data_IF_072594792247
#
_entry.id   IF_072594792247
#
_cell.length_a   1.000
_cell.length_b   1.000
_cell.length_c   1.000
_cell.angle_alpha   90.00
_cell.angle_beta   90.00
_cell.angle_gamma   90.00
#
_symmetry.space_group_name_H-M   'P 1'
#
loop_
_entity.id
_entity.type
_entity.pdbx_description
1 polymer ?
#
# COMPACT_ATOMS: atom_id res chain seq x y z
N UNK A 1 26.68 16.38 92.70
CA UNK A 1 26.58 16.57 91.11
C UNK A 1 27.49 17.11 90.38
N UNK A 2 28.20 15.99 90.22
CA UNK A 2 29.37 16.43 88.71
C UNK A 2 30.10 15.13 88.40
N UNK A 3 31.11 15.33 87.59
CA UNK A 3 32.22 14.09 87.12
C UNK A 3 31.54 12.97 85.98
N UNK A 4 32.25 13.24 85.09
CA UNK A 4 33.26 12.67 84.40
C UNK A 4 32.96 11.37 83.95
N UNK A 5 33.35 10.73 82.71
CA UNK A 5 34.44 11.04 81.35
C UNK A 5 34.60 10.02 80.49
N UNK A 6 35.43 9.68 79.95
CA UNK A 6 36.46 8.83 78.83
C UNK A 6 35.41 8.04 77.59
N UNK A 7 35.50 7.72 76.50
CA UNK A 7 36.98 8.04 75.55
C UNK A 7 37.49 6.19 75.15
N UNK A 8 37.94 6.57 74.19
CA UNK A 8 38.36 5.27 73.40
C UNK A 8 37.29 4.55 72.78
N UNK A 9 37.43 4.47 71.56
CA UNK A 9 38.13 3.78 70.22
C UNK A 9 38.18 2.53 70.39
N UNK A 10 37.58 1.41 69.16
CA UNK A 10 38.38 0.40 68.91
C UNK A 10 37.71 -0.41 67.73
N UNK A 11 38.38 -0.10 66.84
CA UNK A 11 38.21 -0.69 65.14
C UNK A 11 38.05 -2.22 65.39
N UNK A 12 36.92 -2.60 64.80
CA UNK A 12 36.68 -4.01 64.07
C UNK A 12 36.45 -4.17 62.51
N UNK A 13 37.40 -4.27 62.00
CA UNK A 13 37.76 -5.03 60.53
C UNK A 13 36.24 -5.67 60.64
N UNK A 14 35.19 -5.20 59.12
CA UNK A 14 34.26 -6.21 58.70
C UNK A 14 34.59 -6.35 57.16
N UNK A 15 35.16 -7.10 56.57
CA UNK A 15 35.57 -7.54 55.24
C UNK A 15 34.35 -7.53 54.51
N UNK A 16 33.11 -6.89 53.72
CA UNK A 16 32.31 -7.37 52.99
C UNK A 16 32.52 -7.53 51.50
N UNK A 17 32.69 -9.17 51.41
CA UNK A 17 32.34 -9.60 49.84
C UNK A 17 31.60 -9.43 49.41
N UNK A 18 31.65 -8.32 48.69
CA UNK A 18 30.45 -7.77 47.77
C UNK A 18 30.02 -8.34 46.51
N UNK A 19 29.17 -9.51 46.27
CA UNK A 19 28.87 -10.04 45.12
C UNK A 19 28.15 -9.48 44.38
N UNK A 20 29.03 -9.39 42.68
CA UNK A 20 29.00 -9.31 41.97
C UNK A 20 27.70 -9.81 41.14
N UNK A 21 26.33 -9.02 41.14
CA UNK A 21 24.77 -9.81 40.43
C UNK A 21 25.37 -9.03 38.83
N UNK A 22 25.32 -9.87 37.51
CA UNK A 22 25.50 -9.92 36.65
C UNK A 22 23.87 -9.95 36.37
N UNK A 23 23.01 -9.30 35.59
CA UNK A 23 21.93 -8.82 35.68
C UNK A 23 22.37 -8.63 34.07
N UNK A 24 22.18 -10.09 33.24
CA UNK A 24 21.79 -10.51 31.81
C UNK A 24 20.75 -9.70 31.55
N UNK A 25 20.34 -8.87 30.57
CA UNK A 25 18.91 -8.54 30.19
C UNK A 25 18.72 -9.86 28.73
N UNK A 26 17.57 -10.80 29.11
CA UNK A 26 17.35 -11.35 27.96
C UNK A 26 16.22 -10.75 26.94
N UNK A 27 17.35 -10.62 25.92
CA UNK A 27 16.92 -10.27 24.41
C UNK A 27 16.23 -11.93 24.12
N UNK A 28 15.28 -12.11 24.98
CA UNK A 28 14.42 -13.10 23.37
C UNK A 28 14.04 -12.16 22.45
N UNK A 29 14.79 -12.73 21.08
CA UNK A 29 14.27 -12.83 20.14
C UNK A 29 13.40 -14.00 19.25
N UNK A 30 12.26 -13.70 20.05
CA UNK A 30 11.02 -13.85 19.49
C UNK A 30 11.08 -14.21 18.07
N UNK A 31 11.53 -15.20 17.39
CA UNK A 31 11.38 -15.10 15.82
C UNK A 31 10.03 -14.73 15.07
N UNK A 32 9.59 -14.67 15.50
CA UNK A 32 8.02 -14.98 15.18
C UNK A 32 7.81 -13.65 14.00
N UNK A 33 8.76 -14.32 12.68
CA UNK A 33 8.16 -14.17 11.32
C UNK A 33 6.83 -14.07 11.64
N UNK A 34 6.33 -12.65 11.95
CA UNK A 34 4.95 -12.19 11.68
C UNK A 34 4.55 -12.02 10.22
N UNK A 35 3.87 -13.27 9.55
CA UNK A 35 3.80 -13.68 7.96
C UNK A 35 3.26 -12.35 7.72
N UNK A 36 4.13 -11.28 7.19
CA UNK A 36 3.52 -10.07 6.21
C UNK A 36 2.04 -10.20 5.81
N UNK A 37 1.27 -9.32 5.90
CA UNK A 37 -0.25 -9.78 5.18
C UNK A 37 0.40 -9.48 3.76
N UNK A 38 0.25 -10.19 2.41
CA UNK A 38 0.03 -10.19 1.35
C UNK A 38 0.53 -9.00 0.68
N UNK A 39 1.84 -8.34 0.93
CA UNK A 39 1.93 -7.30 0.46
C UNK A 39 2.50 -6.80 -0.82
N UNK A 40 1.56 -7.23 -1.65
CA UNK A 40 1.56 -5.98 -3.08
C UNK A 40 0.26 -4.86 -2.25
N UNK A 41 2.00 -4.19 -1.82
CA UNK A 41 1.50 -2.66 -1.53
C UNK A 41 1.37 -2.20 -2.84
N UNK A 42 0.30 -1.05 -2.95
CA UNK A 42 0.76 -0.23 -3.57
C UNK A 42 1.97 0.93 -3.81
N UNK A 43 2.79 -0.08 -5.01
CA UNK A 43 3.97 1.02 -4.10
C UNK A 43 4.00 2.55 -4.80
N UNK A 44 3.34 3.18 -5.53
CA UNK A 44 3.00 3.94 -4.82
C UNK A 44 3.43 4.76 -6.51
N UNK A 45 3.99 6.13 -6.36
CA UNK A 45 4.34 7.31 -7.38
C UNK A 45 3.35 7.58 -8.26
N UNK A 46 2.19 7.31 -7.95
CA UNK A 46 1.23 7.94 -9.02
C UNK A 46 -0.21 8.70 -8.01
N UNK A 47 -0.69 9.49 -8.42
CA UNK A 47 -1.38 10.28 -7.69
C UNK A 47 -2.41 9.42 -6.64
N UNK A 48 -2.77 10.69 -5.60
CA UNK A 48 -3.92 10.41 -4.68
C UNK A 48 -4.82 9.45 -5.31
N UNK A 49 -5.60 10.02 -6.34
CA UNK A 49 -6.45 8.92 -6.81
C UNK A 49 -6.47 7.68 -6.76
N UNK A 50 -5.35 7.24 -7.04
CA UNK A 50 -5.00 5.38 -7.02
C UNK A 50 -5.07 4.91 -5.52
N UNK A 51 -5.19 5.92 -4.54
CA UNK A 51 -5.17 5.56 -2.86
C UNK A 51 -6.81 5.11 -2.82
N UNK A 52 -7.00 4.23 -2.15
CA UNK A 52 -8.42 3.34 -1.52
C UNK A 52 -8.04 2.82 0.17
N UNK A 53 -8.60 4.17 0.89
CA UNK A 53 -8.72 3.80 1.97
C UNK A 53 -9.86 3.38 2.85
N UNK A 54 -11.25 3.46 1.95
CA UNK A 54 -12.15 3.38 2.84
C UNK A 54 -12.73 1.33 2.73
N UNK A 55 -13.46 1.03 3.28
CA UNK A 55 -13.93 -0.29 3.23
C UNK A 55 -14.84 -0.68 1.54
N UNK A 56 -13.65 -1.76 1.27
CA UNK A 56 -13.80 -2.03 -0.45
C UNK A 56 -14.98 -3.20 -0.09
N UNK A 57 -16.00 -2.92 -1.51
CA UNK A 57 -17.41 -3.65 -1.74
C UNK A 57 -16.76 -5.14 -2.26
N UNK A 58 -17.51 -6.13 -1.19
CA UNK A 58 -17.10 -7.93 -1.21
C UNK A 58 -17.54 -8.32 -2.96
N UNK A 59 -18.68 -7.39 -3.82
CA UNK A 59 -19.06 -7.53 -4.78
C UNK A 59 -18.04 -6.90 -5.48
N UNK A 60 -17.32 -7.57 -6.61
CA UNK A 60 -16.89 -7.15 -7.99
C UNK A 60 -17.54 -6.43 -8.30
N UNK A 61 -16.37 -5.43 -9.65
CA UNK A 61 -17.40 -4.07 -10.78
C UNK A 61 -17.92 -3.35 -9.76
N UNK A 62 -17.87 -3.05 -8.81
CA UNK A 62 -18.98 -1.90 -8.14
C UNK A 62 -17.72 -0.41 -8.18
N UNK A 63 -17.80 0.72 -9.02
CA UNK A 63 -17.60 2.00 -8.96
C UNK A 63 -16.77 2.52 -7.69
N UNK A 64 -16.01 2.64 -7.47
CA UNK A 64 -15.97 3.39 -6.15
C UNK A 64 -14.97 4.81 -6.63
N UNK A 65 -14.43 5.37 -7.91
CA UNK A 65 -13.98 6.59 -7.96
C UNK A 65 -13.84 6.76 -9.54
N UNK A 66 -14.21 7.65 -10.00
CA UNK A 66 -13.60 8.07 -11.44
C UNK A 66 -13.67 9.46 -11.41
N UNK A 67 -12.61 9.64 -12.72
CA UNK A 67 -12.15 11.09 -13.01
C UNK A 67 -11.59 11.28 -14.16
N UNK A 68 -11.83 12.53 -14.61
CA UNK A 68 -11.02 12.70 -16.40
C UNK A 68 -9.66 12.34 -16.30
N UNK A 69 -9.62 11.88 -17.31
CA UNK A 69 -7.72 11.47 -17.80
C UNK A 69 -7.02 12.57 -18.28
N UNK A 70 -5.66 13.46 -18.08
CA UNK A 70 -5.07 14.18 -18.62
C UNK A 70 -5.16 14.04 -20.61
N UNK A 71 -5.14 15.27 -20.89
CA UNK A 71 -5.73 15.12 -22.54
C UNK A 71 -4.35 14.23 -23.12
N UNK A 72 -3.05 13.81 -22.74
CA UNK A 72 -2.34 13.11 -23.48
C UNK A 72 -2.37 11.70 -23.17
N UNK A 73 -3.36 10.89 -22.32
CA UNK A 73 -3.45 10.29 -21.67
C UNK A 73 -5.13 9.18 -22.69
N UNK A 74 -5.88 10.42 -23.60
CA UNK A 74 -6.85 9.99 -24.35
C UNK A 74 -6.43 9.59 -25.54
N UNK A 75 -7.18 8.45 -26.03
CA UNK A 75 -6.61 8.12 -27.19
C UNK A 75 -7.12 8.90 -28.69
N UNK A 76 -6.36 9.07 -30.03
CA UNK A 76 -6.88 10.00 -30.62
C UNK A 76 -8.18 9.98 -30.98
N UNK A 77 -8.97 9.35 -31.14
CA UNK A 77 -10.09 8.78 -31.73
C UNK A 77 -11.18 8.64 -30.62
N UNK A 78 -10.95 9.06 -29.37
CA UNK A 78 -11.66 9.00 -28.05
C UNK A 78 -12.46 10.97 -27.98
N UNK A 79 -13.15 10.97 -27.30
CA UNK A 79 -13.67 12.24 -27.42
C UNK A 79 -13.54 12.51 -25.87
N UNK A 80 -13.44 11.49 -24.87
CA UNK A 80 -12.74 11.32 -23.19
C UNK A 80 -12.55 10.31 -23.11
N UNK A 81 -10.72 10.43 -22.37
CA UNK A 81 -10.71 9.26 -21.43
C UNK A 81 -11.03 9.48 -20.06
N UNK A 82 -11.27 8.65 -19.07
CA UNK A 82 -11.65 8.55 -17.85
C UNK A 82 -11.24 7.42 -17.20
N UNK A 83 -10.78 7.78 -15.92
CA UNK A 83 -9.46 6.63 -15.15
C UNK A 83 -10.65 6.43 -13.95
N UNK A 84 -11.03 5.19 -13.92
CA UNK A 84 -11.99 4.67 -12.71
C UNK A 84 -11.02 3.75 -11.64
N UNK A 85 -11.52 3.49 -10.51
CA UNK A 85 -11.38 2.99 -9.67
C UNK A 85 -11.90 1.72 -8.69
N UNK A 86 -12.17 0.52 -9.13
CA UNK A 86 -13.30 -0.19 -9.48
C UNK A 86 -12.90 -1.88 -8.17
N UNK A 87 -14.21 -1.89 -6.97
CA UNK A 87 -13.75 -3.43 -6.72
C UNK A 87 -13.66 -4.71 -7.24
N UNK A 88 -12.76 -5.28 -7.21
CA UNK A 88 -12.34 -6.64 -7.87
C UNK A 88 -12.29 -7.84 -6.86
N UNK A 89 -12.09 -8.81 -7.45
CA UNK A 89 -11.56 -10.13 -6.56
C UNK A 89 -9.70 -10.36 -6.87
N UNK A 90 -9.02 -10.73 -5.68
CA UNK A 90 -7.93 -11.02 -5.51
C UNK A 90 -7.30 -12.38 -6.64
N UNK A 91 -6.44 -11.83 -7.41
CA UNK A 91 -6.02 -13.07 -8.63
C UNK A 91 -5.51 -14.57 -7.75
N UNK A 92 -4.68 -14.23 -6.37
CA UNK A 92 -3.78 -15.31 -5.89
C UNK A 92 -4.88 -15.94 -5.27
N UNK A 93 -5.93 -15.21 -4.63
CA UNK A 93 -7.00 -16.51 -3.32
C UNK A 93 -8.31 -16.75 -4.28
N UNK A 94 -8.16 -15.53 -5.04
CA UNK A 94 -9.94 -15.58 -5.94
C UNK A 94 -11.16 -15.74 -4.67
N UNK A 95 -10.85 -14.78 -3.90
CA UNK A 95 -12.24 -13.98 -2.74
C UNK A 95 -12.01 -13.11 -2.09
N UNK A 96 -10.44 -12.37 -1.43
CA UNK A 96 -10.30 -11.20 -0.90
C UNK A 96 -10.97 -9.86 -1.92
N UNK A 97 -11.71 -9.13 -0.83
CA UNK A 97 -11.70 -7.97 -2.19
C UNK A 97 -10.40 -6.91 -1.90
N UNK A 98 -10.53 -6.59 -3.37
CA UNK A 98 -9.29 -5.64 -3.53
C UNK A 98 -9.90 -4.58 -4.61
N UNK A 99 -9.30 -3.38 -4.27
CA UNK A 99 -9.46 -2.31 -5.44
C UNK A 99 -8.37 -2.34 -6.86
N UNK A 100 -9.25 -2.01 -7.78
CA UNK A 100 -7.85 -1.97 -9.23
C UNK A 100 -8.45 -0.74 -10.02
N UNK A 101 -7.27 -0.70 -10.81
CA UNK A 101 -7.60 0.91 -12.02
C UNK A 101 -8.06 0.02 -13.14
N UNK A 102 -8.52 1.34 -13.77
CA UNK A 102 -9.07 1.07 -15.50
C UNK A 102 -8.93 2.51 -15.84
N UNK A 103 -8.60 2.38 -17.29
CA UNK A 103 -8.82 3.55 -18.10
C UNK A 103 -10.65 2.82 -19.11
N UNK A 104 -11.38 3.98 -19.27
CA UNK A 104 -12.47 3.94 -20.14
C UNK A 104 -12.14 5.49 -21.12
N UNK A 105 -12.49 4.52 -22.24
CA UNK A 105 -12.57 5.47 -23.54
C UNK A 105 -13.44 5.67 -24.17
N UNK A 106 -13.98 6.87 -24.46
CA UNK A 106 -15.30 7.06 -24.80
C UNK A 106 -15.17 7.77 -26.47
N UNK A 107 -15.71 7.08 -27.04
CA UNK A 107 -15.72 7.11 -29.01
C UNK A 107 -15.87 8.33 -29.35
N UNK A 108 -15.55 9.37 -29.99
CA UNK A 108 -16.69 10.48 -30.84
C UNK A 108 -17.68 10.02 -31.26
N UNK A 109 -18.45 11.44 -31.41
CA UNK A 109 -20.16 11.20 -31.75
C UNK A 109 -20.93 10.59 -31.21
N UNK A 110 -22.40 10.51 -31.63
CA UNK A 110 -23.51 10.43 -30.63
C UNK A 110 -23.79 8.87 -30.63
N UNK A 111 -24.06 8.68 -29.36
CA UNK A 111 -24.42 6.81 -28.58
C UNK A 111 -25.44 6.55 -29.77
N UNK A 112 -25.27 5.06 -30.79
CA UNK A 112 -26.16 4.56 -31.38
C UNK A 112 -27.52 4.16 -30.04
N UNK A 113 -28.49 4.00 -30.64
CA UNK A 113 -29.86 3.13 -29.99
C UNK A 113 -29.47 1.97 -29.24
N UNK A 114 -29.28 2.29 -27.83
CA UNK A 114 -28.43 1.12 -27.02
C UNK A 114 -27.21 1.02 -26.69
N UNK A 115 -27.13 2.00 -27.04
CA UNK A 115 -25.16 3.11 -26.48
C UNK A 115 -24.26 2.49 -27.30
N UNK A 116 -22.95 2.71 -27.11
CA UNK A 116 -21.72 2.24 -27.16
C UNK A 116 -21.61 0.79 -27.25
N UNK A 117 -21.17 -0.16 -28.15
CA UNK A 117 -20.61 -1.31 -27.99
C UNK A 117 -19.29 -1.55 -27.01
N UNK A 118 -19.20 -2.29 -25.82
CA UNK A 118 -18.44 -2.11 -25.13
C UNK A 118 -17.02 -3.25 -25.08
N UNK A 119 -16.31 -2.54 -25.24
CA UNK A 119 -14.72 -3.57 -25.44
C UNK A 119 -14.08 -3.53 -24.30
N UNK A 120 -13.82 -4.72 -23.94
CA UNK A 120 -12.72 -5.17 -22.53
C UNK A 120 -11.60 -5.04 -23.39
N UNK A 121 -10.68 -4.22 -23.19
CA UNK A 121 -9.20 -4.67 -23.78
C UNK A 121 -8.11 -4.93 -22.98
N UNK A 122 -7.36 -6.00 -22.53
CA UNK A 122 -6.38 -6.10 -22.06
C UNK A 122 -4.99 -5.69 -22.55
N UNK A 123 -4.17 -4.89 -21.76
CA UNK A 123 -2.44 -4.38 -22.30
C UNK A 123 -1.87 -5.96 -22.15
N UNK A 124 -0.92 -5.60 -23.16
CA UNK A 124 0.41 -6.24 -23.08
C UNK A 124 1.13 -5.95 -21.40
N UNK A 125 2.35 -6.72 -21.14
CA UNK A 125 3.50 -6.95 -20.24
C UNK A 125 3.47 -5.02 -20.46
N UNK A 126 3.30 -4.14 -19.25
CA UNK A 126 3.82 -3.50 -19.05
C UNK A 126 4.77 -2.47 -17.87
N UNK A 127 4.96 -3.76 -17.17
CA UNK A 127 5.49 -3.84 -15.86
C UNK A 127 4.65 -3.97 -14.56
N UNK A 128 5.21 -4.16 -13.41
CA UNK A 128 4.53 -4.92 -11.64
C UNK A 128 3.98 -3.48 -11.18
N UNK A 129 4.70 -2.45 -11.03
CA UNK A 129 4.47 -1.38 -10.35
C UNK A 129 3.12 -0.36 -10.66
N UNK A 130 2.92 0.64 -10.04
CA UNK A 130 1.68 1.55 -10.07
C UNK A 130 2.26 1.93 -10.74
N UNK A 131 3.10 2.85 -11.12
CA UNK A 131 3.52 3.88 -12.29
C UNK A 131 3.57 2.81 -13.34
N UNK A 132 3.54 1.98 -13.60
CA UNK A 132 3.47 0.95 -15.13
C UNK A 132 1.83 1.06 -15.43
N UNK A 133 1.02 1.04 -14.70
CA UNK A 133 -0.42 0.97 -14.88
C UNK A 133 -0.87 1.80 -16.09
N UNK A 134 -1.64 1.25 -17.12
CA UNK A 134 -2.05 2.45 -18.11
C UNK A 134 -3.01 3.15 -18.11
N UNK A 135 -3.30 3.11 -16.88
CA UNK A 135 -4.27 4.43 -16.64
C UNK A 135 -3.59 5.20 -15.99
N UNK A 136 -2.19 5.03 -15.70
CA UNK A 136 -1.80 6.36 -15.28
C UNK A 136 -0.43 7.08 -16.19
N UNK A 137 0.00 5.84 -17.26
CA UNK A 137 1.16 6.22 -17.63
C UNK A 137 0.40 6.40 -19.28
N UNK A 138 1.58 7.32 -20.18
CA UNK A 138 1.33 7.27 -21.27
C UNK A 138 1.48 5.90 -21.73
N UNK A 139 0.55 5.38 -22.99
CA UNK A 139 0.51 4.31 -23.92
C UNK A 139 2.24 4.64 -24.96
N UNK A 140 2.54 3.30 -25.00
CA UNK A 140 3.60 3.05 -25.86
C UNK A 140 2.82 3.83 -26.97
N UNK A 141 3.20 4.39 -28.39
CA UNK A 141 2.72 4.59 -29.84
C UNK A 141 2.18 3.03 -30.30
N UNK A 142 2.82 2.25 -30.35
CA UNK A 142 2.23 0.66 -31.03
C UNK A 142 0.93 0.36 -30.02
N UNK A 143 0.39 1.16 -29.67
CA UNK A 143 -1.03 0.68 -28.55
C UNK A 143 -1.79 1.29 -28.72
N UNK A 144 -1.66 2.59 -29.64
CA UNK A 144 -2.53 3.54 -30.08
C UNK A 144 -2.89 3.96 -31.35
N UNK A 145 -2.10 2.95 -32.42
CA UNK A 145 -2.26 3.17 -33.58
C UNK A 145 -1.85 2.11 -34.37
N UNK A 146 -3.55 1.62 -34.81
CA UNK A 146 -3.82 -0.08 -35.69
C UNK A 146 -3.14 0.62 -36.85
N UNK A 147 -2.25 -0.13 -37.50
CA UNK A 147 -2.01 0.55 -38.93
C UNK A 147 -3.05 -0.39 -39.62
#
# INVERSE_FOLDING_TARGET
MRLTQFSRLSTFFAVTLSGLALSACGGGSDGRLTSQPKMFTADGGVSSFYQWSQEIPATPGILLRQEALPANLVLPNAVQGIRILYSSTDGDDGKTAIYVSGDLQLPKGTPPAGGWPLIAWAHGTVGVADVCAPSWTVRDPRDVVRR
#
